data_IF_696113392221
#
_entry.id   IF_696113392221
#
_cell.length_a   1.000
_cell.length_b   1.000
_cell.length_c   1.000
_cell.angle_alpha   90.00
_cell.angle_beta   90.00
_cell.angle_gamma   90.00
#
_symmetry.space_group_name_H-M   'P 1'
#
loop_
_entity.id
_entity.type
_entity.pdbx_description
1 polymer ?
#
# COMPACT_ATOMS: atom_id res chain seq x y z
N UNK A 1 13.05 -5.00 42.29
CA UNK A 1 11.74 -4.85 41.70
C UNK A 1 12.08 -4.07 39.70
N UNK A 2 12.63 -3.39 39.90
CA UNK A 2 12.96 -2.45 38.08
C UNK A 2 13.58 -3.75 37.32
N UNK A 3 13.94 -4.75 37.62
CA UNK A 3 14.77 -5.88 36.60
C UNK A 3 13.81 -7.29 36.07
N UNK A 4 12.52 -7.17 37.17
CA UNK A 4 11.20 -7.96 36.16
C UNK A 4 10.16 -7.48 35.32
N UNK A 5 10.00 -5.89 35.98
CA UNK A 5 9.13 -5.27 34.79
C UNK A 5 9.63 -5.11 33.65
N UNK A 6 11.52 -4.68 33.74
CA UNK A 6 11.99 -4.49 31.99
C UNK A 6 12.09 -6.17 31.31
N UNK A 7 11.82 -7.04 32.16
CA UNK A 7 12.06 -8.41 31.34
C UNK A 7 10.65 -8.80 30.91
N UNK A 8 9.20 -8.21 31.97
CA UNK A 8 8.11 -8.24 31.21
C UNK A 8 7.87 -7.47 30.18
N UNK A 9 8.10 -6.60 30.08
CA UNK A 9 7.83 -5.74 28.79
C UNK A 9 8.67 -5.97 27.57
N UNK A 10 10.42 -6.35 27.61
CA UNK A 10 10.84 -7.01 26.57
C UNK A 10 9.99 -8.31 25.99
N UNK A 11 9.65 -9.02 26.87
CA UNK A 11 8.72 -10.64 26.52
C UNK A 11 7.32 -10.28 26.01
N UNK A 12 6.79 -9.05 25.96
CA UNK A 12 5.43 -8.51 25.89
C UNK A 12 5.65 -7.84 24.40
N UNK A 13 6.88 -6.81 24.18
CA UNK A 13 7.68 -6.50 23.27
C UNK A 13 8.04 -7.90 21.86
N UNK A 14 8.80 -8.46 22.52
CA UNK A 14 8.61 -10.27 21.43
C UNK A 14 7.70 -10.93 21.08
N UNK A 15 6.70 -10.32 22.00
CA UNK A 15 5.41 -11.33 21.75
C UNK A 15 4.18 -10.14 20.67
N UNK A 16 5.17 -8.89 20.02
CA UNK A 16 3.91 -8.20 18.99
C UNK A 16 3.46 -9.45 17.60
N UNK A 17 2.20 -9.48 17.81
CA UNK A 17 0.88 -9.50 16.62
C UNK A 17 1.93 -9.95 15.10
N UNK A 18 1.76 -11.07 14.78
CA UNK A 18 1.65 -11.81 13.41
C UNK A 18 3.02 -11.55 12.87
N UNK A 19 3.03 -12.55 11.74
CA UNK A 19 3.86 -12.91 10.89
C UNK A 19 5.75 -12.28 11.22
N UNK A 20 5.92 -11.70 11.94
CA UNK A 20 7.53 -11.32 12.28
C UNK A 20 8.02 -12.20 13.22
N UNK A 21 7.83 -13.08 14.40
CA UNK A 21 8.40 -13.63 15.04
C UNK A 21 10.22 -13.99 14.54
N UNK A 22 10.71 -13.80 12.96
CA UNK A 22 11.79 -13.73 12.64
C UNK A 22 12.84 -12.18 12.22
N UNK A 23 11.80 -11.32 12.55
CA UNK A 23 12.57 -9.93 11.85
C UNK A 23 12.08 -8.85 12.58
N UNK A 24 13.74 -8.51 13.50
CA UNK A 24 13.46 -7.55 14.47
C UNK A 24 12.62 -6.42 14.15
N UNK A 25 12.71 -6.48 15.33
CA UNK A 25 11.86 -4.49 15.17
C UNK A 25 12.87 -3.87 15.94
N UNK A 26 13.29 -2.85 15.04
CA UNK A 26 14.30 -1.75 15.32
C UNK A 26 13.33 -0.17 15.93
N UNK A 27 12.38 -0.09 15.66
CA UNK A 27 11.63 1.13 16.34
C UNK A 27 10.54 0.30 17.56
N UNK A 28 10.96 0.70 18.64
CA UNK A 28 10.01 -0.03 19.54
C UNK A 28 9.13 1.82 20.49
N UNK A 29 9.32 2.68 19.98
CA UNK A 29 8.56 3.98 20.02
C UNK A 29 8.19 4.47 18.66
N UNK A 30 6.87 5.55 18.67
CA UNK A 30 6.49 5.95 17.74
C UNK A 30 7.48 7.35 17.56
N UNK A 31 7.72 7.29 16.26
CA UNK A 31 9.05 8.62 15.87
C UNK A 31 8.16 9.74 15.59
N UNK A 32 8.65 10.82 15.47
CA UNK A 32 8.04 12.04 15.14
C UNK A 32 7.10 12.15 13.84
N UNK A 33 7.83 11.43 13.05
CA UNK A 33 7.54 10.89 11.46
C UNK A 33 6.37 10.10 11.20
N UNK A 34 6.36 9.31 11.98
CA UNK A 34 5.70 8.07 12.05
C UNK A 34 4.39 8.67 12.91
N UNK A 35 4.37 9.87 13.78
CA UNK A 35 3.04 10.35 14.12
C UNK A 35 2.67 11.74 13.26
N UNK A 36 3.55 11.77 11.97
CA UNK A 36 3.16 12.90 10.97
C UNK A 36 2.02 12.05 10.04
N UNK A 37 2.86 10.91 10.34
CA UNK A 37 2.37 10.24 8.61
C UNK A 37 1.08 9.69 9.39
N UNK A 38 0.63 9.27 10.32
CA UNK A 38 -0.05 8.79 11.01
C UNK A 38 -1.37 10.11 10.40
N UNK A 39 -1.02 11.33 11.23
CA UNK A 39 -1.72 11.97 11.26
C UNK A 39 -2.26 12.60 9.28
N UNK A 40 -1.65 12.24 8.76
CA UNK A 40 -1.38 12.28 7.02
C UNK A 40 -2.79 11.70 6.48
N UNK A 41 -2.54 10.36 7.14
CA UNK A 41 -3.06 9.42 6.62
C UNK A 41 -4.28 9.22 6.91
N UNK A 42 -4.72 9.52 8.72
CA UNK A 42 -6.03 9.76 8.81
C UNK A 42 -6.92 11.25 8.25
N UNK A 43 -5.74 12.38 8.23
CA UNK A 43 -6.70 13.62 6.98
C UNK A 43 -7.25 13.15 5.55
N UNK A 44 -6.36 12.22 4.99
CA UNK A 44 -6.74 11.53 3.60
C UNK A 44 -7.82 10.71 3.70
N UNK A 45 -7.76 9.88 4.73
CA UNK A 45 -9.30 8.96 5.17
C UNK A 45 -10.23 10.21 5.37
N UNK A 46 -10.25 11.32 5.96
CA UNK A 46 -11.28 12.09 6.07
C UNK A 46 -11.40 12.77 4.81
N UNK A 47 -10.71 13.05 3.82
CA UNK A 47 -10.61 13.45 2.85
C UNK A 47 -11.76 12.45 1.78
N UNK A 48 -11.44 11.20 2.01
CA UNK A 48 -12.61 10.29 1.36
C UNK A 48 -13.95 10.25 1.38
N UNK A 49 -14.34 10.72 2.73
CA UNK A 49 -15.47 10.61 3.39
C UNK A 49 -16.12 11.99 3.20
N UNK A 50 -15.43 13.48 3.39
CA UNK A 50 -15.58 14.63 3.17
C UNK A 50 -16.25 14.76 1.67
N UNK A 51 -16.05 14.16 0.93
CA UNK A 51 -16.56 14.34 -0.19
C UNK A 51 -18.33 13.71 -0.77
N UNK A 52 -18.68 13.31 0.54
CA UNK A 52 -20.23 12.99 0.15
C UNK A 52 -20.82 13.73 0.75
N UNK A 53 -21.73 14.04 0.12
CA UNK A 53 -22.81 15.54 0.56
C UNK A 53 -23.54 14.43 1.95
N UNK A 54 -23.68 15.47 2.71
CA UNK A 54 -24.66 14.66 3.53
C UNK A 54 -26.31 15.18 3.49
N UNK A 55 -26.86 13.36 2.76
CA UNK A 55 -28.25 13.24 2.75
C UNK A 55 -29.26 13.79 2.99
N UNK A 56 -30.26 14.53 2.16
CA UNK A 56 -31.58 15.42 2.84
C UNK A 56 -32.51 14.59 2.86
N UNK A 57 -32.75 13.40 2.21
CA UNK A 57 -33.40 12.76 1.51
C UNK A 57 -33.27 11.30 2.05
N UNK A 58 -34.32 9.97 2.48
CA UNK A 58 -33.80 8.70 2.13
C UNK A 58 -33.38 8.08 0.65
N UNK A 59 -33.86 8.68 0.05
CA UNK A 59 -33.59 8.55 -1.38
C UNK A 59 -32.03 8.89 -1.75
N UNK A 60 -31.75 10.17 -1.81
CA UNK A 60 -30.45 10.56 -1.81
C UNK A 60 -29.61 9.83 -0.34
N UNK A 61 -29.82 9.31 0.80
CA UNK A 61 -28.83 8.11 1.42
C UNK A 61 -28.79 7.00 0.90
N UNK A 62 -29.89 6.60 -0.23
CA UNK A 62 -29.80 5.12 -0.87
C UNK A 62 -28.95 5.34 -1.92
N UNK A 63 -28.83 6.56 -2.64
CA UNK A 63 -27.58 6.88 -3.17
C UNK A 63 -26.15 6.99 -2.94
N UNK A 64 -26.03 7.51 -1.83
CA UNK A 64 -24.59 7.71 -1.57
C UNK A 64 -24.16 6.42 -0.89
N UNK A 65 -25.31 5.38 -0.43
CA UNK A 65 -25.03 4.16 0.55
C UNK A 65 -24.77 3.28 -0.85
N UNK A 66 -25.16 3.36 -1.99
CA UNK A 66 -24.63 3.07 -3.19
C UNK A 66 -23.14 3.18 -3.73
N UNK A 67 -22.28 4.16 -3.54
CA UNK A 67 -21.06 4.58 -3.27
C UNK A 67 -20.19 4.71 -2.62
N UNK A 68 -20.73 3.73 -1.77
CA UNK A 68 -19.67 2.93 -0.73
C UNK A 68 -18.60 1.81 -1.06
N UNK A 69 -19.20 1.23 -1.85
CA UNK A 69 -18.81 0.15 -2.50
C UNK A 69 -17.22 1.39 -3.09
N UNK A 70 -16.93 2.28 -3.98
CA UNK A 70 -16.31 2.93 -4.09
C UNK A 70 -14.99 3.52 -3.21
N UNK A 71 -15.59 4.20 -2.21
CA UNK A 71 -15.32 4.27 -0.74
C UNK A 71 -14.09 3.57 -0.07
N UNK A 72 -15.17 1.86 0.02
CA UNK A 72 -14.47 1.33 0.97
C UNK A 72 -13.06 -0.01 -0.09
N UNK A 73 -13.33 0.49 -1.34
CA UNK A 73 -12.58 0.12 -2.21
C UNK A 73 -10.86 0.98 -1.38
N UNK A 74 -11.22 2.44 -2.13
CA UNK A 74 -10.49 3.35 -1.56
C UNK A 74 -9.81 3.83 -0.19
N UNK A 75 -10.45 3.50 0.32
CA UNK A 75 -10.12 3.03 1.78
C UNK A 75 -9.32 1.79 2.13
N UNK A 76 -9.89 1.03 1.15
CA UNK A 76 -8.66 -0.57 1.57
C UNK A 76 -6.89 -0.71 1.06
N UNK A 77 -7.01 0.55 -0.06
CA UNK A 77 -6.03 0.57 -1.07
C UNK A 77 -4.98 1.53 0.26
N UNK A 78 -5.81 2.42 0.27
CA UNK A 78 -5.06 3.43 1.35
C UNK A 78 -5.07 3.20 2.87
N UNK A 79 -5.23 2.48 3.11
CA UNK A 79 -4.64 1.09 4.50
C UNK A 79 -3.49 0.73 4.01
N UNK A 80 -3.96 -0.33 2.91
CA UNK A 80 -2.38 -0.64 2.36
C UNK A 80 -1.09 -0.42 2.26
N UNK A 81 -1.24 0.82 1.79
CA UNK A 81 0.24 2.05 1.59
C UNK A 81 0.66 2.30 3.16
N UNK A 82 -0.42 2.53 4.15
CA UNK A 82 0.01 3.02 5.86
C UNK A 82 0.66 1.73 5.80
N UNK A 83 0.17 0.96 6.20
CA UNK A 83 0.79 -0.27 6.73
C UNK A 83 1.87 -0.69 6.10
N UNK A 84 2.22 -0.79 4.29
CA UNK A 84 3.43 -0.86 4.12
C UNK A 84 4.38 0.24 4.44
N UNK A 85 3.96 1.68 5.19
CA UNK A 85 4.77 2.45 5.45
C UNK A 85 5.01 1.75 7.20
N UNK A 86 4.10 1.62 7.92
CA UNK A 86 4.25 1.33 8.97
C UNK A 86 5.26 0.38 9.30
N UNK A 87 4.87 -1.00 8.43
CA UNK A 87 5.75 -2.15 8.72
C UNK A 87 7.48 -2.04 8.29
N UNK A 88 7.50 -0.62 7.10
CA UNK A 88 8.72 0.04 7.07
C UNK A 88 9.63 0.82 8.45
N UNK A 89 8.82 1.30 9.12
CA UNK A 89 9.37 1.85 9.70
C UNK A 89 9.79 0.81 10.77
N UNK A 90 8.29 0.21 11.72
CA UNK A 90 8.59 -0.79 12.58
C UNK A 90 10.29 -1.99 12.35
N UNK A 91 10.38 -2.25 10.93
CA UNK A 91 11.59 -2.95 10.50
C UNK A 91 12.98 -2.50 10.53
N UNK A 92 12.64 -1.10 10.61
CA UNK A 92 14.36 -0.31 10.22
C UNK A 92 14.69 0.39 10.91
N UNK A 93 13.48 1.34 11.78
CA UNK A 93 13.89 2.44 12.60
C UNK A 93 14.25 4.16 11.84
N UNK A 94 14.80 3.67 11.07
CA UNK A 94 15.59 4.72 10.22
C UNK A 94 15.02 6.33 10.21
N UNK A 95 15.51 7.34 10.60
CA UNK A 95 15.37 8.50 11.00
C UNK A 95 16.07 9.61 10.08
N UNK A 96 17.17 8.84 9.38
CA UNK A 96 17.88 10.17 8.82
C UNK A 96 16.56 11.02 7.73
N UNK A 97 17.62 11.73 7.23
CA UNK A 97 17.04 12.60 6.41
C UNK A 97 16.68 12.96 4.74
N UNK A 98 17.57 11.52 4.51
CA UNK A 98 16.97 10.61 3.23
C UNK A 98 15.22 10.07 3.50
N UNK A 99 15.41 9.40 4.91
CA UNK A 99 14.33 8.59 5.05
C UNK A 99 12.93 9.67 5.17
N UNK A 100 12.97 10.91 5.96
CA UNK A 100 11.98 11.76 6.26
C UNK A 100 11.67 12.34 4.57
N UNK A 101 12.62 12.64 3.90
CA UNK A 101 11.96 13.19 2.49
C UNK A 101 11.78 12.39 1.65
N UNK A 102 12.07 11.10 1.68
CA UNK A 102 11.06 10.01 1.03
C UNK A 102 9.60 9.99 1.72
N UNK A 103 10.04 9.95 2.93
CA UNK A 103 8.29 9.76 3.61
C UNK A 103 7.67 11.16 3.37
N UNK A 104 8.32 12.39 3.51
CA UNK A 104 7.63 13.05 3.04
C UNK A 104 6.71 13.52 1.30
N UNK A 105 7.42 12.71 0.50
CA UNK A 105 7.22 12.29 -0.61
C UNK A 105 6.12 11.61 -1.26
N UNK A 106 6.26 10.55 -0.18
CA UNK A 106 4.88 9.53 0.36
C UNK A 106 3.80 10.08 0.43
N UNK A 107 4.02 10.90 1.39
CA UNK A 107 2.77 11.70 2.24
C UNK A 107 2.11 12.26 1.10
N UNK A 108 3.25 13.36 0.38
CA UNK A 108 2.36 14.10 -0.81
C UNK A 108 1.35 13.47 -1.72
N UNK A 109 2.62 12.36 -2.02
CA UNK A 109 1.79 11.42 -3.11
C UNK A 109 0.59 11.26 -3.06
N UNK A 110 0.41 10.95 -1.34
CA UNK A 110 -0.80 10.03 -0.77
C UNK A 110 -2.34 10.99 -1.15
N UNK A 111 -1.71 12.22 -0.24
CA UNK A 111 -2.81 13.24 -0.35
C UNK A 111 -3.33 13.76 -1.65
N UNK A 112 -2.58 13.82 -2.25
CA UNK A 112 -2.58 14.62 -4.14
C UNK A 112 -3.79 13.35 -4.85
N UNK A 113 -3.22 12.23 -4.41
CA UNK A 113 -3.84 10.77 -5.13
C UNK A 113 -5.12 10.61 -4.44
N UNK A 114 -5.87 10.72 -3.80
CA UNK A 114 -7.23 10.41 -3.01
C UNK A 114 -7.96 11.14 -4.14
N UNK A 115 -8.10 11.85 -4.43
CA UNK A 115 -9.31 12.40 -5.20
C UNK A 115 -9.21 11.54 -6.75
N UNK A 116 -8.28 11.50 -7.40
CA UNK A 116 -8.13 10.56 -8.39
C UNK A 116 -8.65 8.98 -8.26
N UNK A 117 -7.86 8.57 -7.09
CA UNK A 117 -8.30 7.20 -6.44
C UNK A 117 -9.75 7.24 -6.33
N UNK A 118 -10.81 7.76 -5.20
CA UNK A 118 -11.79 8.00 -4.82
C UNK A 118 -13.09 8.21 -7.18
N UNK A 119 -12.19 8.69 -7.61
CA UNK A 119 -13.36 9.60 -8.70
C UNK A 119 -12.91 7.71 -9.69
N UNK A 120 -11.68 6.93 -10.15
CA UNK A 120 -11.47 5.95 -10.82
C UNK A 120 -12.76 4.74 -9.95
N UNK A 121 -12.38 4.59 -8.98
CA UNK A 121 -13.19 3.59 -8.20
C UNK A 121 -14.78 4.09 -8.15
N UNK A 122 -15.21 5.19 -8.10
CA UNK A 122 -17.11 5.80 -8.24
C UNK A 122 -17.37 5.24 -9.86
N UNK A 123 -16.20 5.43 -10.84
CA UNK A 123 -16.74 5.01 -12.04
C UNK A 123 -16.65 3.39 -12.40
N UNK A 124 -15.92 2.60 -11.84
CA UNK A 124 -15.77 1.36 -11.79
C UNK A 124 -16.68 0.63 -11.10
N UNK A 125 -17.33 1.04 -9.70
CA UNK A 125 -18.70 0.53 -8.99
C UNK A 125 -19.87 1.15 -10.09
N UNK A 126 -20.08 2.14 -10.23
CA UNK A 126 -20.82 2.74 -11.35
C UNK A 126 -21.30 1.68 -12.42
N UNK A 127 -20.12 1.05 -12.87
CA UNK A 127 -20.21 0.56 -14.13
C UNK A 127 -20.76 -0.95 -14.01
N UNK A 128 -20.12 -1.33 -12.34
CA UNK A 128 -20.38 -2.89 -12.24
C UNK A 128 -21.81 -3.13 -11.27
N UNK A 129 -22.45 -1.89 -11.38
CA UNK A 129 -23.51 -2.08 -10.50
C UNK A 129 -24.89 -1.58 -12.38
N UNK A 130 -24.46 -1.31 -12.87
CA UNK A 130 -25.44 -1.95 -14.22
C UNK A 130 -25.63 0.13 -14.49
N UNK A 131 -24.93 0.96 -14.19
CA UNK A 131 -25.02 2.26 -14.68
C UNK A 131 -24.10 2.31 -16.15
N UNK A 132 -24.38 3.41 -16.99
CA UNK A 132 -23.72 3.73 -17.92
C UNK A 132 -22.94 4.36 -17.94
N UNK A 133 -22.29 4.66 -16.74
CA UNK A 133 -21.16 5.97 -16.42
C UNK A 133 -21.33 7.25 -16.49
N UNK A 134 -23.00 7.55 -16.02
CA UNK A 134 -23.38 8.74 -16.25
C UNK A 134 -23.85 9.14 -14.86
N UNK A 135 -23.44 10.90 -14.38
CA UNK A 135 -24.12 11.27 -13.50
C UNK A 135 -25.11 12.06 -13.82
N UNK A 136 -26.20 12.15 -12.73
CA UNK A 136 -27.70 13.09 -13.17
C UNK A 136 -26.60 14.66 -12.32
N UNK A 137 -26.79 15.48 -13.15
CA UNK A 137 -26.59 16.71 -12.17
C UNK A 137 -27.86 17.48 -11.69
N UNK A 138 -27.00 18.45 -10.87
CA UNK A 138 -28.20 19.14 -9.93
C UNK A 138 -29.59 19.39 -10.82
N UNK A 139 -29.29 19.81 -12.18
CA UNK A 139 -30.16 20.30 -13.40
C UNK A 139 -31.04 19.04 -14.10
N UNK A 140 -31.16 18.10 -13.54
CA UNK A 140 -31.61 16.73 -13.94
C UNK A 140 -31.06 15.87 -15.61
N UNK A 141 -29.83 17.25 -15.96
CA UNK A 141 -29.02 16.72 -17.03
C UNK A 141 -28.40 15.19 -16.70
N UNK A 142 -28.31 14.17 -17.42
CA UNK A 142 -27.19 13.26 -17.46
C UNK A 142 -26.27 13.73 -18.06
N UNK A 143 -25.25 13.21 -17.43
CA UNK A 143 -23.62 13.67 -18.27
C UNK A 143 -22.71 12.23 -17.70
N UNK A 144 -22.18 12.11 -19.27
CA UNK A 144 -21.15 10.95 -18.87
C UNK A 144 -20.15 11.66 -17.94
N UNK A 145 -19.61 10.46 -16.72
CA UNK A 145 -18.97 10.80 -15.92
C UNK A 145 -16.86 10.86 -16.82
N UNK A 146 -16.87 10.30 -17.80
CA UNK A 146 -15.96 9.64 -18.82
C UNK A 146 -16.00 9.70 -19.93
N UNK A 147 -15.90 10.86 -20.99
CA UNK A 147 -15.75 10.71 -22.44
C UNK A 147 -14.53 9.84 -23.11
N UNK A 148 -15.44 9.12 -23.85
CA UNK A 148 -13.80 8.23 -24.43
C UNK A 148 -12.69 8.80 -24.50
N UNK A 149 -12.42 9.79 -25.27
CA UNK A 149 -10.86 10.69 -25.45
C UNK A 149 -10.33 10.60 -24.20
N UNK A 150 -11.05 10.98 -22.65
CA UNK A 150 -10.67 11.20 -21.85
C UNK A 150 -10.19 9.91 -20.62
N UNK A 151 -10.74 8.64 -21.26
CA UNK A 151 -10.18 7.26 -20.62
C UNK A 151 -8.38 7.18 -20.66
N UNK A 152 -7.72 7.82 -21.57
CA UNK A 152 -6.31 7.70 -21.72
C UNK A 152 -5.82 8.54 -20.33
N UNK A 153 -6.24 9.51 -20.32
CA UNK A 153 -5.41 10.70 -19.55
C UNK A 153 -6.28 9.91 -18.40
N UNK A 154 -7.04 9.52 -17.80
CA UNK A 154 -7.64 9.32 -16.30
C UNK A 154 -6.90 7.37 -15.97
N UNK A 155 -6.53 6.95 -16.99
CA UNK A 155 -6.19 5.71 -16.65
C UNK A 155 -3.80 5.92 -16.20
N UNK A 156 -3.95 7.65 -17.53
CA UNK A 156 -2.34 8.15 -16.94
C UNK A 156 -2.27 8.36 -15.51
N UNK A 157 -3.35 9.42 -15.20
CA UNK A 157 -2.99 9.76 -14.06
C UNK A 157 -2.90 8.71 -12.98
N UNK A 158 -4.07 7.57 -12.96
CA UNK A 158 -4.21 6.57 -12.24
C UNK A 158 -2.70 6.20 -12.03
N UNK A 159 -2.00 5.79 -13.28
CA UNK A 159 -0.91 4.57 -13.37
C UNK A 159 0.19 5.63 -12.49
N UNK A 160 0.65 6.88 -13.36
CA UNK A 160 1.47 7.83 -12.57
C UNK A 160 1.33 7.87 -10.89
N UNK A 161 0.39 8.17 -10.56
CA UNK A 161 0.61 8.19 -8.71
C UNK A 161 0.58 6.49 -8.19
N UNK A 162 0.01 5.68 -8.93
CA UNK A 162 0.16 4.22 -8.67
C UNK A 162 1.80 4.02 -8.80
N UNK A 163 2.35 4.11 -10.07
CA UNK A 163 3.88 4.38 -10.03
C UNK A 163 4.93 5.10 -9.34
N UNK A 164 4.27 5.90 -8.53
CA UNK A 164 5.00 6.99 -7.73
C UNK A 164 4.82 6.53 -6.37
N UNK A 165 3.64 6.08 -5.96
CA UNK A 165 3.72 5.46 -4.23
C UNK A 165 4.51 4.34 -4.52
N UNK A 166 4.77 3.65 -5.12
CA UNK A 166 5.50 2.29 -4.83
C UNK A 166 6.83 2.57 -5.00
N UNK A 167 7.51 3.53 -6.43
CA UNK A 167 8.66 4.06 -6.79
C UNK A 167 8.85 4.29 -4.90
N UNK A 168 8.40 5.05 -4.44
CA UNK A 168 9.01 5.28 -3.26
C UNK A 168 9.03 4.59 -2.23
N UNK A 169 8.65 3.51 -2.26
CA UNK A 169 8.45 2.29 -1.50
C UNK A 169 9.59 1.77 -1.73
N UNK A 170 10.15 1.08 -3.62
CA UNK A 170 11.38 0.97 -3.65
C UNK A 170 12.47 1.59 -3.03
N UNK A 171 12.71 2.96 -3.11
CA UNK A 171 13.75 4.07 -2.89
C UNK A 171 13.97 3.89 -1.17
N UNK A 172 12.80 3.90 -0.57
CA UNK A 172 13.16 3.33 0.71
C UNK A 172 13.54 2.27 1.39
N UNK A 173 13.23 1.00 0.60
CA UNK A 173 13.47 -0.09 0.90
C UNK A 173 14.80 -0.35 0.66
N UNK A 174 15.53 0.27 -0.79
CA UNK A 174 16.82 0.24 -1.37
C UNK A 174 17.42 0.83 -0.44
N UNK A 175 17.20 2.37 0.07
CA UNK A 175 17.85 3.23 1.86
C UNK A 175 18.38 1.69 2.30
N UNK A 176 17.45 1.67 2.85
CA UNK A 176 17.25 0.56 3.89
C UNK A 176 18.46 -1.26 3.69
N UNK A 177 18.38 -1.42 2.40
CA UNK A 177 19.34 -2.35 2.43
C UNK A 177 20.47 -1.52 1.88
N UNK A 178 20.91 -0.31 1.69
CA UNK A 178 22.48 0.36 1.03
C UNK A 178 23.14 0.42 3.17
N UNK A 179 21.83 0.53 3.84
CA UNK A 179 22.27 0.95 5.56
C UNK A 179 22.51 -0.99 6.53
N UNK A 180 22.52 -1.03 5.26
CA UNK A 180 22.23 -2.96 5.95
C UNK A 180 23.32 -3.38 6.84
N UNK A 181 24.87 -2.35 7.09
CA UNK A 181 26.02 -2.78 7.91
C UNK A 181 25.38 -2.10 9.21
N UNK A 182 25.04 -0.94 8.86
CA UNK A 182 24.65 -0.03 10.19
C UNK A 182 23.32 -0.57 10.88
N UNK A 183 22.33 -1.26 10.25
CA UNK A 183 21.05 -2.21 10.87
C UNK A 183 21.57 -3.12 11.49
N UNK A 184 22.60 -3.59 11.15
CA UNK A 184 23.07 -5.06 11.33
C UNK A 184 22.29 -5.76 11.18
N UNK A 185 21.72 -6.18 10.01
CA UNK A 185 20.94 -7.05 8.88
C UNK A 185 21.79 -8.55 8.73
N UNK A 186 20.63 -9.39 9.29
CA UNK A 186 21.12 -10.83 9.51
C UNK A 186 20.71 -11.32 8.10
N UNK A 187 20.89 -12.76 7.52
CA UNK A 187 20.62 -12.95 6.33
C UNK A 187 19.39 -13.27 6.06
N UNK A 188 18.58 -13.56 6.85
CA UNK A 188 16.95 -13.31 6.92
C UNK A 188 16.30 -12.18 6.27
N UNK A 189 16.69 -10.96 7.17
CA UNK A 189 15.74 -10.10 7.35
C UNK A 189 16.77 -9.25 5.90
N UNK A 190 18.27 -9.32 5.63
CA UNK A 190 18.34 -8.98 4.23
C UNK A 190 17.71 -9.66 2.91
N UNK A 191 17.21 -11.03 2.64
CA UNK A 191 16.46 -11.72 2.07
C UNK A 191 15.05 -11.13 2.10
N UNK A 192 14.54 -10.54 3.13
CA UNK A 192 12.93 -10.02 3.28
C UNK A 192 12.98 -8.66 3.16
N UNK A 193 14.28 -7.95 3.10
CA UNK A 193 14.39 -6.36 2.38
C UNK A 193 14.50 -6.34 0.86
N UNK A 194 15.22 -7.54 0.55
CA UNK A 194 15.33 -7.77 -0.99
C UNK A 194 14.09 -8.55 -1.92
N UNK A 195 13.39 -8.90 -1.15
CA UNK A 195 11.84 -8.88 -1.37
C UNK A 195 10.97 -8.07 -1.29
N UNK A 196 10.88 -7.21 -0.05
CA UNK A 196 10.30 -5.76 -0.35
C UNK A 196 10.75 -4.88 -1.26
N UNK A 197 12.16 -5.13 -1.51
CA UNK A 197 12.36 -4.27 -3.13
C UNK A 197 11.55 -4.91 -4.29
N UNK A 198 11.48 -6.24 -4.64
CA UNK A 198 11.43 -7.08 -5.84
C UNK A 198 9.77 -6.69 -5.79
N UNK A 199 8.90 -6.64 -4.82
CA UNK A 199 7.35 -6.57 -4.54
C UNK A 199 6.91 -5.08 -5.13
N UNK A 200 8.01 -4.18 -4.47
CA UNK A 200 7.55 -2.77 -4.95
C UNK A 200 7.82 -2.56 -6.16
N UNK A 201 9.24 -3.27 -7.08
CA UNK A 201 9.63 -2.85 -8.45
C UNK A 201 8.34 -3.48 -8.90
N UNK A 202 8.22 -4.66 -8.69
CA UNK A 202 6.75 -5.16 -9.93
C UNK A 202 5.54 -4.38 -9.56
N UNK A 203 5.62 -3.78 -8.47
CA UNK A 203 4.27 -3.05 -8.68
C UNK A 203 4.34 -1.98 -9.46
N UNK A 204 5.51 -1.50 -9.37
CA UNK A 204 6.31 -0.21 -10.23
C UNK A 204 5.98 -0.76 -11.68
N UNK A 205 6.45 -2.13 -12.44
CA UNK A 205 6.45 -2.50 -13.75
C UNK A 205 4.69 -2.70 -13.87
N UNK A 206 3.88 -3.31 -13.42
CA UNK A 206 2.37 -3.09 -13.57
C UNK A 206 2.07 -1.75 -13.59
N UNK A 207 2.15 -0.90 -12.97
CA UNK A 207 1.53 0.86 -13.22
C UNK A 207 2.74 1.11 -14.85
N UNK A 208 3.70 0.72 -14.96
CA UNK A 208 4.14 1.49 -16.29
C UNK A 208 3.80 0.63 -17.34
N UNK A 209 3.43 -0.47 -17.49
CA UNK A 209 2.69 -1.27 -17.96
C UNK A 209 1.02 -0.56 -18.67
N UNK A 210 0.54 -0.36 -16.92
CA UNK A 210 -0.75 0.06 -17.56
C UNK A 210 -1.07 1.43 -18.09
N UNK A 211 -0.19 2.23 -18.12
CA UNK A 211 0.51 3.18 -18.95
C UNK A 211 0.95 3.46 -19.80
N UNK A 212 1.23 2.14 -20.38
CA UNK A 212 1.90 1.62 -22.08
C UNK A 212 0.43 1.55 -22.55
N UNK A 213 -0.22 0.51 -21.81
CA UNK A 213 -1.21 0.32 -22.33
C UNK A 213 -2.07 1.39 -22.83
N UNK A 214 -2.72 2.47 -21.75
CA UNK A 214 -3.30 3.50 -22.23
C UNK A 214 -2.86 4.15 -23.25
N UNK A 215 -1.42 4.49 -23.08
CA UNK A 215 -0.83 5.58 -24.15
C UNK A 215 -0.72 5.23 -25.53
N UNK A 216 -0.25 3.80 -25.52
CA UNK A 216 -0.13 3.42 -27.15
C UNK A 216 -1.29 2.55 -27.33
N UNK A 217 -2.29 1.66 -26.92
CA UNK A 217 -3.50 1.10 -26.79
C UNK A 217 -4.63 1.73 -27.65
N UNK A 218 -4.33 2.93 -28.08
CA UNK A 218 -5.45 3.52 -28.70
C UNK A 218 -7.29 3.28 -28.19
N UNK A 219 -7.89 2.63 -28.90
CA UNK A 219 -8.56 1.91 -29.08
C UNK A 219 -9.37 0.82 -27.75
N UNK A 220 -8.40 0.68 -27.28
CA UNK A 220 -7.84 -0.49 -26.48
C UNK A 220 -7.03 0.14 -25.22
N UNK A 221 -7.43 1.48 -24.95
CA UNK A 221 -6.56 2.17 -23.96
C UNK A 221 -7.79 1.61 -22.27
N UNK A 222 -8.85 1.55 -22.27
CA UNK A 222 -9.49 0.74 -21.30
C UNK A 222 -8.85 -0.04 -20.87
N UNK A 223 -8.28 -1.00 -21.69
CA UNK A 223 -7.46 -2.42 -20.93
C UNK A 223 -6.64 -2.02 -19.99
N UNK A 224 -5.91 -0.71 -20.07
CA UNK A 224 -4.86 -0.53 -18.79
C UNK A 224 -5.67 -0.52 -17.17
N UNK A 225 -6.98 -1.07 -17.10
CA UNK A 225 -7.54 -0.92 -16.39
C UNK A 225 -6.99 -2.09 -16.10
N UNK A 226 -7.85 -3.10 -16.41
CA UNK A 226 -7.59 -4.26 -16.21
C UNK A 226 -6.16 -5.23 -15.86
N UNK A 227 -5.27 -4.15 -16.59
CA UNK A 227 -3.69 -4.75 -16.16
C UNK A 227 -3.51 -4.99 -14.92
N UNK A 228 -4.00 -4.01 -13.76
CA UNK A 228 -3.77 -4.06 -12.61
C UNK A 228 -4.32 -5.55 -11.51
N UNK A 229 -5.56 -5.91 -12.34
CA UNK A 229 -5.55 -7.63 -11.71
C UNK A 229 -4.73 -8.43 -12.04
N UNK A 230 -3.71 -8.11 -12.75
CA UNK A 230 -2.09 -8.55 -12.62
C UNK A 230 -1.55 -8.68 -11.34
N UNK A 231 -1.85 -7.97 -10.38
CA UNK A 231 -1.04 -7.71 -8.84
C UNK A 231 -1.29 -8.85 -8.39
N UNK A 232 -2.91 -9.04 -8.43
CA UNK A 232 -3.29 -9.94 -7.41
C UNK A 232 -2.34 -12.22 -7.62
N UNK A 233 -2.10 -11.73 -8.99
CA UNK A 233 -1.61 -13.07 -9.53
C UNK A 233 -0.37 -12.89 -9.28
N UNK A 234 0.60 -12.07 -9.98
CA UNK A 234 2.13 -11.79 -9.74
C UNK A 234 2.40 -11.69 -8.16
N UNK A 235 1.74 -10.97 -7.25
CA UNK A 235 2.26 -11.06 -5.95
C UNK A 235 2.00 -12.26 -5.00
N UNK A 236 0.99 -13.11 -5.32
CA UNK A 236 0.56 -14.49 -4.82
C UNK A 236 1.65 -15.15 -5.43
N UNK A 237 1.93 -15.18 -6.35
CA UNK A 237 3.03 -16.12 -7.19
C UNK A 237 4.89 -15.82 -6.34
N UNK A 238 4.91 -14.46 -6.49
CA UNK A 238 5.64 -14.03 -5.98
C UNK A 238 5.93 -14.56 -4.34
N UNK A 239 4.95 -14.37 -3.82
CA UNK A 239 4.83 -14.60 -2.22
C UNK A 239 5.56 -16.37 -2.03
N UNK A 240 4.78 -17.30 -2.76
CA UNK A 240 4.59 -18.75 -2.74
C UNK A 240 5.85 -18.83 -3.02
N UNK A 241 6.69 -18.02 -3.86
CA UNK A 241 7.95 -18.45 -4.46
C UNK A 241 9.13 -18.41 -3.28
N UNK A 242 8.99 -16.95 -2.81
CA UNK A 242 10.10 -16.33 -1.83
C UNK A 242 9.19 -16.99 -0.66
N UNK A 243 8.31 -17.64 -0.15
CA UNK A 243 7.82 -18.07 1.18
C UNK A 243 8.48 -19.17 1.08
N UNK A 244 8.56 -20.04 0.07
CA UNK A 244 9.50 -21.44 -0.28
C UNK A 244 10.96 -21.17 0.22
N UNK A 245 11.16 -20.31 -0.49
CA UNK A 245 12.99 -19.59 -0.65
C UNK A 245 13.28 -19.37 0.83
N UNK A 246 12.26 -18.69 1.55
CA UNK A 246 12.74 -17.91 3.22
C UNK A 246 12.68 -19.01 4.02
N UNK A 247 11.65 -20.32 3.54
CA UNK A 247 11.87 -21.66 5.01
C UNK A 247 13.22 -22.29 4.60
N UNK A 248 13.39 -22.45 3.28
CA UNK A 248 14.57 -23.00 3.23
C UNK A 248 15.95 -22.42 3.96
N UNK A 249 16.13 -21.11 4.10
CA UNK A 249 16.77 -20.75 4.20
C UNK A 249 16.90 -20.81 6.36
N UNK A 250 15.75 -20.22 6.50
CA UNK A 250 15.36 -20.80 7.91
C UNK A 250 15.98 -22.63 8.63
N UNK A 251 15.95 -23.25 7.84
CA UNK A 251 16.42 -24.54 7.81
C UNK A 251 17.28 -24.20 7.99
N UNK A 252 18.47 -23.82 6.55
CA UNK A 252 19.98 -24.35 6.90
C UNK A 252 20.53 -23.58 8.16
N UNK A 253 19.69 -22.21 8.88
CA UNK A 253 20.63 -21.00 9.56
C UNK A 253 19.88 -21.38 11.15
N UNK A 254 19.06 -22.68 11.17
CA UNK A 254 18.64 -23.18 12.22
C UNK A 254 19.09 -24.56 12.52
N UNK A 255 20.32 -25.17 12.76
CA UNK A 255 20.29 -26.48 12.74
C UNK A 255 19.95 -26.75 14.02
N UNK A 256 19.14 -28.16 14.13
CA UNK A 256 18.38 -28.52 15.26
C UNK A 256 18.73 -28.28 16.55
N UNK A 257 18.04 -27.83 17.50
CA UNK A 257 18.28 -28.10 18.71
C UNK A 257 17.47 -29.09 19.39
N UNK A 258 16.58 -30.28 18.61
CA UNK A 258 16.66 -31.65 19.07
C UNK A 258 17.61 -32.35 19.56
N UNK A 259 18.68 -32.07 19.36
CA UNK A 259 20.10 -32.79 19.98
C UNK A 259 20.31 -32.33 21.33
N UNK A 260 19.71 -31.30 22.33
CA UNK A 260 20.02 -30.83 23.65
C UNK A 260 19.38 -31.29 24.91
N UNK A 261 18.67 -32.59 24.10
CA UNK A 261 16.98 -33.13 24.97
C UNK A 261 17.70 -34.04 25.48
N UNK A 262 18.76 -34.93 25.53
CA UNK A 262 19.16 -36.13 25.91
C UNK A 262 20.80 -36.03 26.29
N UNK A 263 21.01 -35.14 26.85
CA UNK A 263 22.27 -35.12 27.61
C UNK A 263 22.22 -34.64 29.07
#
# INVERSE_FOLDING_TARGET
MKSRTIMIREKLINKSIGDNKKFRWRSHEISRIEGLSDAVFAFAVTLLVVSLEVPRTFDELAVTMRGFGAFAISFGLLFIVWFNQYKFFRRYGLQDALTVCLNGALLFVVLFYVYPLKFLFSLLVNQLTGGHGDVRLPNGNAVSMVEPGQITSLMVIFGVGYVAVFGVFVLLHLHAYRKRSELELNTLELFDTRNSIQESALNCCIGLISIGVAIFGGRYAALAGPVYMLIAIVLTLNGSLMGRRRRQLEKEFQPDRSGEKYA
#
